data_IF_262127255590
#
_entry.id   IF_262127255590
#
_cell.length_a   1.000
_cell.length_b   1.000
_cell.length_c   1.000
_cell.angle_alpha   90.00
_cell.angle_beta   90.00
_cell.angle_gamma   90.00
#
_symmetry.space_group_name_H-M   'P 1'
#
loop_
_entity.id
_entity.type
_entity.pdbx_description
1 polymer ?
#
# COMPACT_ATOMS: atom_id res chain seq x y z
N UNK A 1 -7.11 -4.87 29.32
CA UNK A 1 -6.02 -4.36 28.72
C UNK A 1 -6.63 -3.56 27.46
N UNK A 2 -6.37 -2.38 27.66
CA UNK A 2 -6.63 -1.48 26.90
C UNK A 2 -6.08 -1.33 25.77
N UNK A 3 -6.18 -0.48 24.66
CA UNK A 3 -4.91 -0.16 23.80
C UNK A 3 -5.35 0.83 23.39
N UNK A 4 -3.33 1.37 24.88
CA UNK A 4 -2.48 2.45 24.82
C UNK A 4 -2.35 3.40 23.21
N UNK A 5 -2.74 3.30 22.36
CA UNK A 5 -2.29 3.63 20.59
C UNK A 5 -3.63 4.06 20.35
N UNK A 6 -4.47 4.71 20.64
CA UNK A 6 -5.85 5.20 19.91
C UNK A 6 -5.00 7.21 20.16
N UNK A 7 -4.79 7.19 18.97
CA UNK A 7 -4.40 8.69 18.48
C UNK A 7 -2.95 8.94 17.41
N UNK A 8 -1.86 7.44 17.43
CA UNK A 8 -0.89 7.46 16.40
C UNK A 8 -1.03 7.06 15.32
N UNK A 9 -0.54 8.18 14.54
CA UNK A 9 -0.77 7.93 12.93
C UNK A 9 -0.29 7.22 12.31
N UNK A 10 -0.82 6.51 11.43
CA UNK A 10 -0.27 5.19 10.71
C UNK A 10 0.06 5.20 9.39
N UNK A 11 1.44 5.75 8.94
CA UNK A 11 1.64 6.06 7.63
C UNK A 11 2.34 4.87 6.61
N UNK A 12 1.60 4.84 5.77
CA UNK A 12 1.79 3.45 4.56
C UNK A 12 2.80 4.07 3.72
N UNK A 13 3.96 3.69 3.67
CA UNK A 13 4.68 4.10 2.24
C UNK A 13 4.68 3.31 1.34
N UNK A 14 4.43 2.94 0.06
CA UNK A 14 4.28 1.93 -1.12
C UNK A 14 5.27 2.60 -2.23
N UNK A 15 5.72 1.55 -2.92
CA UNK A 15 6.35 1.97 -4.15
C UNK A 15 5.84 0.64 -5.33
N UNK A 16 6.12 1.05 -6.44
CA UNK A 16 5.79 0.04 -7.64
C UNK A 16 7.45 -0.66 -7.75
N UNK A 17 7.28 -1.76 -7.77
CA UNK A 17 8.90 -2.88 -7.83
C UNK A 17 8.71 -2.76 -9.09
N UNK A 18 7.65 -3.48 -9.79
CA UNK A 18 7.93 -3.78 -11.94
C UNK A 18 6.44 -3.40 -12.24
N UNK A 19 6.31 -3.13 -13.35
CA UNK A 19 5.15 -2.48 -14.13
C UNK A 19 5.05 -3.14 -15.58
N UNK A 20 3.95 -4.41 -15.64
CA UNK A 20 4.28 -4.75 -17.11
C UNK A 20 2.67 -4.12 -17.69
N UNK A 21 2.39 -5.01 -18.98
CA UNK A 21 1.39 -4.49 -19.71
C UNK A 21 -0.12 -4.83 -18.96
N UNK A 22 0.33 -5.94 -18.22
CA UNK A 22 -1.34 -6.29 -17.44
C UNK A 22 -1.10 -6.25 -15.92
N UNK A 23 0.27 -6.10 -15.54
CA UNK A 23 0.40 -6.76 -14.46
C UNK A 23 0.93 -5.74 -13.59
N UNK A 24 1.08 -5.13 -12.25
CA UNK A 24 2.05 -4.46 -11.43
C UNK A 24 2.31 -5.29 -10.21
N UNK A 25 3.76 -5.02 -9.84
CA UNK A 25 3.73 -5.65 -8.59
C UNK A 25 4.59 -4.38 -7.32
N UNK A 26 3.91 -4.31 -6.46
CA UNK A 26 4.20 -3.14 -5.47
C UNK A 26 4.59 -3.61 -3.69
N UNK A 27 5.17 -3.02 -3.59
CA UNK A 27 5.41 -3.08 -2.01
C UNK A 27 5.09 -1.93 -1.39
N UNK A 28 4.88 -2.59 0.46
CA UNK A 28 4.33 -1.34 1.09
C UNK A 28 4.92 -1.36 2.60
N UNK A 29 5.47 -0.93 3.10
CA UNK A 29 5.91 -0.68 4.68
C UNK A 29 5.10 0.15 5.12
N UNK A 30 4.37 -0.30 6.50
CA UNK A 30 3.23 0.43 7.34
C UNK A 30 4.23 0.92 8.56
N UNK A 31 4.10 2.12 9.24
CA UNK A 31 4.75 2.22 10.10
C UNK A 31 3.88 3.01 11.47
N UNK A 32 3.93 2.99 12.57
CA UNK A 32 3.41 4.27 13.82
C UNK A 32 4.24 4.45 14.19
N UNK A 33 4.64 5.80 14.22
CA UNK A 33 5.54 6.69 14.64
C UNK A 33 6.78 5.81 13.79
N UNK A 34 7.87 5.69 14.88
CA UNK A 34 9.08 4.53 14.23
C UNK A 34 8.73 2.94 14.17
N UNK A 35 7.79 2.80 14.76
CA UNK A 35 7.50 1.27 14.74
C UNK A 35 6.97 0.31 13.45
N UNK A 36 7.72 -0.41 12.69
CA UNK A 36 7.30 -0.84 11.54
C UNK A 36 6.13 -1.66 11.90
N UNK A 37 4.83 -2.11 11.51
CA UNK A 37 3.46 -2.47 11.76
C UNK A 37 3.48 -3.68 11.19
N UNK A 38 3.71 -3.25 9.36
CA UNK A 38 3.81 -4.51 8.06
C UNK A 38 4.86 -4.14 7.21
N UNK A 39 5.51 -5.14 6.81
CA UNK A 39 6.23 -4.96 5.27
C UNK A 39 5.09 -6.29 4.33
N UNK A 40 4.78 -5.61 3.40
CA UNK A 40 3.81 -6.10 2.49
C UNK A 40 4.42 -6.14 0.86
N UNK A 41 3.53 -7.31 0.34
CA UNK A 41 4.07 -7.09 -1.35
C UNK A 41 2.65 -8.04 -2.09
N UNK A 42 2.40 -7.27 -3.25
CA UNK A 42 1.00 -6.45 -3.96
C UNK A 42 1.10 -6.87 -4.79
N UNK A 43 0.10 -7.74 -5.76
CA UNK A 43 0.30 -7.56 -6.81
C UNK A 43 -1.20 -7.25 -7.64
N UNK A 44 -1.14 -6.59 -8.46
CA UNK A 44 -2.33 -5.95 -9.49
C UNK A 44 -2.38 -6.46 -10.54
N UNK A 45 -3.46 -6.61 -11.03
CA UNK A 45 -4.09 -6.93 -12.23
C UNK A 45 -5.18 -5.94 -13.25
N UNK A 46 -3.96 -5.61 -14.41
CA UNK A 46 -5.10 -4.94 -15.10
C UNK A 46 -6.22 -5.33 -15.53
N UNK A 47 -7.41 -5.06 -14.86
CA UNK A 47 -9.12 -5.74 -15.81
C UNK A 47 -9.20 -5.21 -17.16
N UNK A 48 -9.64 -4.20 -16.51
CA UNK A 48 -10.29 -2.87 -17.97
C UNK A 48 -9.38 -1.79 -18.07
N UNK A 49 -9.91 -0.59 -19.41
CA UNK A 49 -9.56 1.05 -19.50
C UNK A 49 -10.76 1.35 -18.79
N UNK A 50 -10.63 2.08 -18.01
CA UNK A 50 -11.49 3.41 -17.35
C UNK A 50 -11.20 4.32 -18.02
N UNK A 51 -12.17 4.68 -19.26
CA UNK A 51 -11.88 6.14 -19.84
C UNK A 51 -13.10 6.89 -18.92
N UNK A 52 -12.75 8.29 -18.75
CA UNK A 52 -13.13 9.07 -17.82
C UNK A 52 -13.35 10.36 -18.54
N UNK A 53 -14.20 10.03 -19.68
CA UNK A 53 -14.25 11.51 -20.40
C UNK A 53 -14.28 12.88 -19.86
N UNK A 54 -13.71 13.78 -19.53
CA UNK A 54 -13.86 14.96 -19.11
C UNK A 54 -15.37 15.64 -19.37
#
# INVERSE_FOLDING_TARGET
MASKNMGIEIVARGRVVEAGRKMIFAESRIYAGEKLLADTRGTFYKMSDINIKE
#
